data_IF_017863356140
#
_entry.id   IF_017863356140
#
_cell.length_a   1.000
_cell.length_b   1.000
_cell.length_c   1.000
_cell.angle_alpha   90.00
_cell.angle_beta   90.00
_cell.angle_gamma   90.00
#
_symmetry.space_group_name_H-M   'P 1'
#
loop_
_entity.id
_entity.type
_entity.pdbx_description
1 polymer ?
#
# COMPACT_ATOMS: atom_id res chain seq x y z
N UNK A 1 -53.92 -50.44 -5.72
CA UNK A 1 -53.93 -49.04 -4.87
C UNK A 1 -53.79 -49.23 -3.60
N UNK A 2 -53.05 -48.78 -2.87
CA UNK A 2 -52.05 -47.28 -2.53
C UNK A 2 -51.03 -47.19 -2.55
N UNK A 3 -49.95 -46.87 -3.48
CA UNK A 3 -48.42 -46.21 -3.28
C UNK A 3 -49.43 -45.12 -2.51
N UNK A 4 -48.53 -44.22 -1.29
CA UNK A 4 -47.73 -43.03 -1.03
C UNK A 4 -47.16 -42.83 0.37
N UNK A 5 -45.56 -43.21 0.04
CA UNK A 5 -44.77 -42.57 1.08
C UNK A 5 -44.45 -41.38 0.03
N UNK A 6 -44.64 -39.89 0.82
CA UNK A 6 -44.52 -39.31 1.07
C UNK A 6 -43.22 -38.88 1.57
N UNK A 7 -41.53 -38.96 1.41
CA UNK A 7 -40.49 -38.74 1.68
C UNK A 7 -40.28 -37.45 1.46
N UNK A 8 -41.18 -36.32 1.96
CA UNK A 8 -40.20 -34.91 2.01
C UNK A 8 -38.97 -34.05 2.79
N UNK A 9 -38.29 -34.33 2.02
CA UNK A 9 -36.99 -33.25 1.97
C UNK A 9 -36.15 -32.92 3.55
N UNK A 10 -34.83 -33.80 3.01
CA UNK A 10 -33.82 -32.66 4.41
C UNK A 10 -33.62 -32.07 5.45
N UNK A 11 -33.17 -32.50 6.30
CA UNK A 11 -33.23 -32.27 7.36
C UNK A 11 -32.17 -30.19 7.40
N UNK A 12 -32.85 -29.63 6.96
CA UNK A 12 -31.96 -28.34 7.40
C UNK A 12 -31.10 -28.29 8.75
N UNK A 13 -29.90 -27.64 9.40
CA UNK A 13 -29.43 -28.12 10.49
C UNK A 13 -30.31 -26.71 11.05
N UNK A 14 -31.27 -26.76 12.19
CA UNK A 14 -31.75 -25.91 12.73
C UNK A 14 -30.94 -25.15 13.62
N UNK A 15 -30.14 -24.87 13.51
CA UNK A 15 -28.96 -23.51 14.60
C UNK A 15 -30.12 -22.42 15.40
N UNK A 16 -29.62 -22.78 16.53
CA UNK A 16 -30.28 -22.07 17.83
C UNK A 16 -29.53 -20.49 17.26
N UNK A 17 -30.72 -19.24 17.57
CA UNK A 17 -30.47 -18.06 17.35
C UNK A 17 -28.97 -17.25 17.92
N UNK A 18 -28.71 -18.04 19.04
CA UNK A 18 -27.78 -18.04 20.36
C UNK A 18 -26.20 -18.64 19.78
N UNK A 19 -25.96 -19.73 18.37
CA UNK A 19 -25.28 -20.56 17.81
C UNK A 19 -24.72 -18.93 16.44
N UNK A 20 -26.05 -18.59 15.94
CA UNK A 20 -26.23 -17.65 14.71
C UNK A 20 -25.19 -16.02 15.41
N UNK A 21 -25.30 -15.55 16.86
CA UNK A 21 -24.89 -14.80 17.17
C UNK A 21 -23.65 -14.91 17.55
N UNK A 22 -23.28 -15.98 17.89
CA UNK A 22 -22.05 -16.36 18.38
C UNK A 22 -21.04 -16.81 17.15
N UNK A 23 -21.26 -16.98 16.04
CA UNK A 23 -20.53 -17.17 14.49
C UNK A 23 -20.43 -15.54 14.23
N UNK A 24 -21.58 -14.63 14.35
CA UNK A 24 -21.31 -13.58 13.67
C UNK A 24 -20.17 -12.63 14.80
N UNK A 25 -20.44 -12.70 15.72
CA UNK A 25 -19.45 -11.94 16.50
C UNK A 25 -18.12 -12.39 16.46
N UNK A 26 -17.54 -14.11 16.13
CA UNK A 26 -16.36 -14.21 16.03
C UNK A 26 -15.87 -14.09 14.32
N UNK A 27 -16.39 -14.12 13.35
CA UNK A 27 -16.31 -13.28 12.29
C UNK A 27 -16.20 -11.74 12.20
N UNK A 28 -16.72 -11.19 13.09
CA UNK A 28 -16.74 -9.25 13.31
C UNK A 28 -15.47 -9.31 13.75
N UNK A 29 -14.95 -10.14 15.02
CA UNK A 29 -13.60 -9.50 15.01
C UNK A 29 -12.22 -10.02 14.23
N UNK A 30 -12.64 -11.38 13.91
CA UNK A 30 -11.25 -11.35 12.55
C UNK A 30 -11.01 -10.56 11.72
N UNK A 31 -12.43 -9.88 11.05
CA UNK A 31 -12.80 -8.59 10.16
C UNK A 31 -11.56 -7.32 10.78
N UNK A 32 -12.45 -6.97 11.82
CA UNK A 32 -11.91 -5.96 12.37
C UNK A 32 -10.66 -6.06 13.07
N UNK A 33 -9.42 -7.48 13.62
CA UNK A 33 -8.13 -7.43 13.92
C UNK A 33 -7.74 -7.14 12.43
N UNK A 34 -7.95 -8.08 11.45
CA UNK A 34 -7.45 -7.77 9.96
C UNK A 34 -7.38 -6.76 9.42
N UNK A 35 -8.38 -5.79 9.46
CA UNK A 35 -8.53 -4.20 9.26
C UNK A 35 -7.30 -3.37 9.98
N UNK A 36 -6.86 -3.67 11.35
CA UNK A 36 -6.37 -3.00 11.63
C UNK A 36 -4.83 -3.52 11.97
N UNK A 37 -4.71 -4.38 11.50
CA UNK A 37 -3.24 -5.05 11.33
C UNK A 37 -3.08 -4.57 9.73
N UNK A 38 -3.89 -4.98 9.04
CA UNK A 38 -3.76 -4.00 7.59
C UNK A 38 -3.44 -1.96 6.92
N UNK A 39 -4.59 -1.67 8.43
CA UNK A 39 -3.92 -0.40 8.83
C UNK A 39 -2.28 -0.30 9.10
N UNK A 40 -2.01 -0.55 10.56
CA UNK A 40 -0.53 -0.99 11.01
C UNK A 40 0.36 -0.92 10.43
N UNK A 41 0.31 -1.84 9.16
CA UNK A 41 1.59 -2.36 8.28
C UNK A 41 1.65 -1.35 7.20
N UNK A 42 0.59 -0.91 6.12
CA UNK A 42 0.43 -0.02 5.16
C UNK A 42 0.05 1.07 5.26
N UNK A 43 -0.80 2.04 6.40
CA UNK A 43 -1.15 3.12 6.31
C UNK A 43 -0.56 3.67 7.85
N UNK A 44 0.21 3.00 8.63
CA UNK A 44 0.76 3.47 9.73
C UNK A 44 0.09 3.47 10.88
N UNK A 45 -1.01 3.26 10.77
CA UNK A 45 -1.96 2.78 11.57
C UNK A 45 -2.66 4.12 11.71
N UNK A 46 -2.83 4.93 10.97
CA UNK A 46 -3.52 6.60 10.55
C UNK A 46 -4.40 6.74 9.42
N UNK A 47 -5.12 5.46 9.00
CA UNK A 47 -6.17 5.01 8.25
C UNK A 47 -6.29 4.05 7.80
N UNK A 48 -7.27 3.39 6.97
CA UNK A 48 -7.99 2.29 6.68
C UNK A 48 -7.58 1.71 5.69
N UNK A 49 -7.28 0.41 5.37
CA UNK A 49 -7.04 -0.05 3.56
C UNK A 49 -8.20 -0.37 2.87
N UNK A 50 -8.75 0.54 1.75
CA UNK A 50 -9.80 -0.03 0.97
C UNK A 50 -8.97 -0.53 -0.28
N UNK A 51 -8.88 -1.75 -0.76
CA UNK A 51 -9.10 -2.07 -2.14
C UNK A 51 -7.01 -2.32 -1.98
N UNK A 52 -6.33 -1.52 -2.88
CA UNK A 52 -5.10 -1.38 -2.76
C UNK A 52 -4.73 -0.05 -2.51
N UNK A 53 -5.36 0.57 -1.52
CA UNK A 53 -4.71 2.13 -1.50
C UNK A 53 -5.07 2.09 -0.20
N UNK A 54 -4.38 3.17 0.76
CA UNK A 54 -4.95 3.74 2.06
C UNK A 54 -5.41 4.97 2.44
N UNK A 55 -6.77 4.88 2.98
CA UNK A 55 -7.69 6.15 3.07
C UNK A 55 -7.72 7.12 4.31
N UNK A 56 -6.26 7.81 4.34
CA UNK A 56 -5.81 8.14 5.85
C UNK A 56 -6.85 9.16 6.10
N UNK A 57 -6.66 9.00 7.52
CA UNK A 57 -7.23 9.88 8.79
C UNK A 57 -6.88 11.65 8.71
N UNK A 58 -7.81 12.54 9.09
CA UNK A 58 -7.99 13.79 9.03
C UNK A 58 -6.50 14.11 9.83
N UNK A 59 -6.12 13.55 10.55
CA UNK A 59 -4.50 13.91 11.56
C UNK A 59 -3.32 13.03 10.70
N UNK A 60 -3.37 12.76 9.72
CA UNK A 60 -2.34 12.01 9.20
C UNK A 60 -1.89 12.53 7.61
N UNK A 61 -2.58 13.83 7.59
CA UNK A 61 -1.75 15.32 6.39
C UNK A 61 -0.98 15.84 7.02
N UNK A 62 0.13 16.13 5.88
CA UNK A 62 1.39 17.21 5.90
C UNK A 62 0.97 18.35 5.78
N UNK A 63 1.73 19.17 6.32
CA UNK A 63 1.74 21.06 5.97
C UNK A 63 1.35 21.71 4.35
N UNK A 64 1.22 20.11 3.35
CA UNK A 64 0.37 20.88 2.20
C UNK A 64 -0.43 20.51 2.65
N UNK A 65 -1.55 19.91 2.99
CA UNK A 65 -2.16 18.70 2.68
C UNK A 65 -2.50 17.70 2.27
N UNK A 66 -1.45 16.79 1.63
CA UNK A 66 -1.25 16.03 1.34
C UNK A 66 -1.47 14.69 1.70
N UNK A 67 -1.98 13.51 1.68
CA UNK A 67 -2.04 12.37 2.74
C UNK A 67 -0.33 11.96 2.96
N UNK A 68 -0.04 11.48 4.35
CA UNK A 68 0.71 11.09 4.52
C UNK A 68 1.11 10.02 5.19
N UNK A 69 0.13 8.84 5.56
CA UNK A 69 -0.29 7.65 6.02
C UNK A 69 0.75 6.33 5.60
N UNK A 70 0.53 6.53 4.37
CA UNK A 70 1.61 5.45 3.72
C UNK A 70 2.60 6.22 3.50
N UNK A 71 3.97 5.43 3.63
CA UNK A 71 5.36 6.35 3.59
C UNK A 71 5.94 5.74 2.53
N UNK A 72 6.34 7.01 2.04
CA UNK A 72 6.72 6.43 0.40
C UNK A 72 8.43 6.40 0.78
N UNK A 73 9.01 5.28 0.66
CA UNK A 73 10.66 5.51 0.64
C UNK A 73 11.58 5.97 -0.39
N UNK A 74 12.34 6.98 0.06
CA UNK A 74 13.48 7.31 -0.76
C UNK A 74 14.19 6.42 -1.77
N UNK A 75 13.52 6.52 -3.41
CA UNK A 75 14.76 5.82 -4.26
C UNK A 75 16.22 5.90 -4.02
N UNK A 76 16.71 5.35 -4.07
CA UNK A 76 18.25 4.96 -4.15
C UNK A 76 18.89 4.83 -5.68
N UNK A 77 19.57 5.62 -5.86
CA UNK A 77 19.84 5.70 -7.14
C UNK A 77 21.76 5.22 -7.25
N UNK A 78 21.82 4.51 -8.17
CA UNK A 78 23.12 3.81 -8.45
C UNK A 78 23.18 3.72 -9.94
N UNK A 79 25.42 3.75 -9.94
CA UNK A 79 25.25 3.33 -11.06
C UNK A 79 24.77 1.67 -11.64
N UNK A 80 24.28 1.94 -13.30
CA UNK A 80 24.49 0.28 -13.47
C UNK A 80 25.77 -0.46 -13.41
N UNK A 81 25.40 -1.71 -12.42
CA UNK A 81 26.55 -2.39 -12.57
C UNK A 81 27.15 -3.21 -13.70
N UNK A 82 26.11 -3.11 -15.21
CA UNK A 82 27.02 -3.64 -16.12
C UNK A 82 27.59 -3.11 -17.40
N UNK A 83 27.21 -1.73 -16.79
CA UNK A 83 28.21 -0.42 -17.75
C UNK A 83 28.85 0.81 -16.68
N UNK A 84 30.17 0.16 -17.30
CA UNK A 84 31.25 1.22 -16.57
C UNK A 84 31.11 2.62 -17.16
N UNK A 85 31.07 3.63 -16.56
CA UNK A 85 31.30 5.18 -16.70
C UNK A 85 32.00 5.46 -17.31
N UNK A 86 32.03 6.08 -18.85
CA UNK A 86 32.98 6.49 -19.77
C UNK A 86 32.75 8.05 -19.55
N UNK A 87 33.91 8.47 -20.66
CA UNK A 87 34.21 10.40 -20.32
C UNK A 87 32.62 10.89 -21.31
N UNK A 88 32.06 9.98 -21.48
CA UNK A 88 31.00 11.08 -22.26
C UNK A 88 29.28 10.05 -22.08
N UNK A 89 29.26 8.35 -21.10
CA UNK A 89 28.32 7.96 -20.56
C UNK A 89 28.05 7.60 -19.82
N UNK A 90 26.96 8.12 -18.60
CA UNK A 90 26.80 7.27 -17.34
C UNK A 90 25.14 6.48 -17.57
N UNK A 91 25.61 5.09 -16.65
CA UNK A 91 24.35 4.75 -16.76
C UNK A 91 23.68 4.82 -15.37
N UNK A 92 22.49 5.10 -14.85
CA UNK A 92 22.14 5.01 -14.07
C UNK A 92 20.94 3.91 -13.33
N UNK A 93 20.71 3.60 -12.60
CA UNK A 93 19.20 2.64 -12.57
C UNK A 93 19.08 2.92 -10.43
N UNK A 94 17.74 2.62 -10.63
CA UNK A 94 17.18 2.91 -9.26
C UNK A 94 15.76 1.21 -9.50
N UNK A 95 15.47 0.88 -8.09
CA UNK A 95 14.25 0.26 -7.62
C UNK A 95 13.04 1.02 -7.58
N UNK A 96 11.98 0.39 -8.38
CA UNK A 96 10.81 1.16 -8.16
C UNK A 96 10.30 1.45 -6.64
N UNK A 97 9.86 2.29 -6.02
CA UNK A 97 9.60 2.70 -4.34
C UNK A 97 8.04 2.63 -3.91
N UNK A 98 7.43 2.20 -4.82
CA UNK A 98 5.60 1.71 -4.99
C UNK A 98 5.40 0.48 -4.25
N UNK A 99 5.14 0.54 -3.11
CA UNK A 99 3.98 -0.30 -2.12
C UNK A 99 2.91 -1.30 -3.10
N UNK A 100 2.87 -2.46 -2.72
CA UNK A 100 2.03 -2.91 -2.87
C UNK A 100 0.65 -2.48 -2.76
N UNK A 101 0.48 -1.77 -1.88
CA UNK A 101 -0.54 -1.23 -1.22
C UNK A 101 -0.38 -0.05 -0.68
N UNK A 102 -1.13 1.24 -1.08
CA UNK A 102 -0.89 2.53 -0.07
C UNK A 102 -0.25 3.56 -1.39
N UNK A 103 0.51 4.15 -1.33
CA UNK A 103 1.30 4.84 -2.08
C UNK A 103 1.04 4.67 -3.32
N UNK A 104 1.06 5.23 -4.40
CA UNK A 104 1.18 4.92 -5.95
C UNK A 104 2.47 6.09 -6.57
N UNK A 105 3.17 5.75 -6.91
CA UNK A 105 4.25 6.47 -7.45
C UNK A 105 4.04 7.21 -9.21
N UNK A 106 3.31 8.73 -9.29
CA UNK A 106 3.21 8.87 -10.29
C UNK A 106 4.78 9.71 -11.35
N UNK A 107 5.45 10.04 -10.58
CA UNK A 107 6.35 10.56 -11.45
C UNK A 107 7.78 10.14 -10.69
N UNK A 108 9.20 10.38 -11.65
CA UNK A 108 10.36 10.37 -11.13
C UNK A 108 10.98 11.64 -11.38
N UNK A 109 11.44 12.39 -10.94
CA UNK A 109 12.18 13.43 -10.87
C UNK A 109 13.44 13.60 -10.88
N UNK A 110 14.36 13.52 -12.14
CA UNK A 110 15.68 13.37 -11.99
C UNK A 110 16.46 14.85 -12.61
N UNK A 111 17.24 15.55 -11.41
CA UNK A 111 18.35 16.68 -11.72
C UNK A 111 19.75 16.34 -11.84
N UNK A 112 20.29 16.73 -12.77
CA UNK A 112 21.52 16.62 -13.32
C UNK A 112 22.17 17.76 -13.17
N UNK A 113 23.67 18.29 -12.73
CA UNK A 113 24.35 19.06 -12.69
C UNK A 113 25.89 18.84 -12.46
N UNK A 114 26.30 19.33 -13.45
CA UNK A 114 28.08 19.14 -13.68
C UNK A 114 28.93 20.71 -12.91
N UNK A 115 29.44 19.90 -11.83
CA UNK A 115 30.32 21.00 -11.06
C UNK A 115 31.38 21.58 -11.78
N UNK A 116 31.60 22.31 -11.83
CA UNK A 116 33.31 22.78 -12.19
C UNK A 116 33.63 23.23 -11.51
N UNK A 117 35.11 23.51 -11.56
CA UNK A 117 35.72 23.42 -10.62
C UNK A 117 36.16 25.18 -10.04
N UNK A 118 35.15 25.93 -10.61
CA UNK A 118 35.73 27.24 -10.08
C UNK A 118 34.31 28.29 -9.89
N UNK A 119 33.46 28.04 -9.58
CA UNK A 119 32.03 28.11 -9.55
C UNK A 119 31.65 28.02 -8.06
N UNK A 120 31.01 29.18 -7.39
CA UNK A 120 30.50 29.42 -5.83
C UNK A 120 29.24 29.19 -6.07
N UNK A 121 28.79 27.57 -6.35
CA UNK A 121 27.79 26.57 -7.05
C UNK A 121 26.52 26.37 -5.67
N UNK A 122 26.45 26.67 -4.39
CA UNK A 122 25.62 27.14 -3.44
C UNK A 122 24.46 27.07 -3.71
N UNK A 123 23.71 27.73 -4.79
CA UNK A 123 22.70 28.07 -5.23
C UNK A 123 22.18 27.91 -6.62
N UNK A 124 22.29 26.85 -7.07
CA UNK A 124 21.75 26.43 -8.74
C UNK A 124 21.21 24.95 -8.25
N UNK A 125 20.16 25.13 -8.23
CA UNK A 125 18.84 24.31 -8.58
C UNK A 125 18.98 23.75 -9.79
N UNK A 126 19.68 22.85 -10.14
CA UNK A 126 19.65 22.49 -11.79
C UNK A 126 18.31 21.73 -12.35
N UNK A 127 17.66 21.80 -13.88
CA UNK A 127 16.91 21.65 -14.89
C UNK A 127 16.42 20.17 -14.42
#
# INVERSE_FOLDING_TARGET
MTLNMIRLAYTTPFWSDSQRIRTHRLEFHHRAFKGALMSSYWCSGKGDVIEDWCRCDLNAFDENGLPSCSPLPQPVLRLSPNVEPSSTVVSLEWYDVQPAIGTKVSDYILHHKKVDEYTDTDLYTGE
#
